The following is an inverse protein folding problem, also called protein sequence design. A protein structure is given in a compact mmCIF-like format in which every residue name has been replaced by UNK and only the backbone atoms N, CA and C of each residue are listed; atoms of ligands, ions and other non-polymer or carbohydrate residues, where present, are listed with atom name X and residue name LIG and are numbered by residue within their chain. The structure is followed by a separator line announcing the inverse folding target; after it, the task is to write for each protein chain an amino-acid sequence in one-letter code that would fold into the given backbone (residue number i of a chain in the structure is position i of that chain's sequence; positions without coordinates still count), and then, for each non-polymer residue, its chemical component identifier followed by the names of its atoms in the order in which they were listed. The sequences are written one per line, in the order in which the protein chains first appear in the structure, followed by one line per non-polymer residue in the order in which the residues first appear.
data_IF_840314027086
#
_entry.id   IF_840314027086
#
_cell.length_a   1.000
_cell.length_b   1.000
_cell.length_c   1.000
_cell.angle_alpha   90.00
_cell.angle_beta   90.00
_cell.angle_gamma   90.00
#
_symmetry.space_group_name_H-M   'P 1'
#
loop_
_entity.id
_entity.type
_entity.pdbx_description
1 polymer ?
#
# COMPACT_ATOMS: atom_id res chain seq x y z
N UNK A 1 -18.20 32.92 6.61
CA UNK A 1 -17.65 32.95 5.44
C UNK A 1 -18.20 31.72 4.96
N UNK A 2 -17.90 31.68 3.44
CA UNK A 2 -18.20 30.00 2.66
C UNK A 2 -17.09 29.22 1.99
N UNK A 3 -15.88 30.39 2.42
CA UNK A 3 -14.56 29.17 1.77
C UNK A 3 -14.50 27.99 2.72
N UNK A 4 -14.34 26.78 2.47
CA UNK A 4 -14.14 25.57 2.69
C UNK A 4 -12.50 25.92 3.11
N UNK A 5 -11.31 25.61 4.33
CA UNK A 5 -10.16 25.01 4.15
C UNK A 5 -9.49 24.37 2.82
N UNK A 6 -8.72 24.93 2.84
CA UNK A 6 -7.58 23.71 1.51
C UNK A 6 -6.31 23.58 2.24
N UNK A 7 -6.24 21.88 1.50
CA UNK A 7 -4.95 21.44 1.95
C UNK A 7 -3.37 22.17 1.21
N UNK A 8 -2.80 22.86 1.44
CA UNK A 8 -1.61 23.22 0.38
C UNK A 8 -0.55 21.99 0.90
N UNK A 9 -0.42 21.05 2.01
CA UNK A 9 -0.07 20.15 1.36
C UNK A 9 -0.85 18.86 2.28
N UNK A 10 -0.65 17.99 1.48
CA UNK A 10 -1.13 16.71 1.40
C UNK A 10 -0.08 16.03 0.80
N UNK A 11 -0.10 14.49 1.96
CA UNK A 11 1.20 13.46 1.66
C UNK A 11 0.51 12.54 0.51
N UNK A 12 1.40 12.10 -0.13
CA UNK A 12 1.40 11.17 -1.27
C UNK A 12 1.69 9.77 -0.75
N UNK A 13 0.61 9.00 -1.28
CA UNK A 13 0.57 7.71 -0.74
C UNK A 13 2.06 6.80 -0.26
N UNK A 14 1.99 6.42 0.55
CA UNK A 14 2.77 5.68 0.94
C UNK A 14 3.14 3.61 0.89
N UNK A 15 4.39 3.53 0.69
CA UNK A 15 4.10 1.96 -0.42
C UNK A 15 5.58 1.51 1.12
N UNK A 16 4.90 0.14 1.44
CA UNK A 16 6.18 -0.21 2.36
C UNK A 16 5.79 -1.62 2.67
N UNK A 17 7.13 -2.40 2.79
CA UNK A 17 6.78 -3.39 3.28
C UNK A 17 7.78 -4.15 4.61
N UNK A 18 7.19 -4.80 5.30
CA UNK A 18 7.68 -5.58 6.53
C UNK A 18 7.39 -6.96 6.85
N UNK A 19 8.25 -7.54 7.66
CA UNK A 19 7.76 -8.85 8.37
C UNK A 19 7.58 -8.67 9.68
N UNK A 20 7.25 -7.84 9.87
CA UNK A 20 5.97 -7.55 11.34
C UNK A 20 5.35 -6.08 10.55
N UNK A 21 4.42 -6.11 12.23
CA UNK A 21 4.05 -4.41 12.16
C UNK A 21 5.21 -3.67 12.09
N UNK A 22 4.72 -1.74 12.12
CA UNK A 22 5.83 -1.12 11.79
C UNK A 22 4.93 0.45 11.93
N UNK A 23 5.75 0.97 13.02
CA UNK A 23 5.58 1.99 13.03
C UNK A 23 5.63 3.21 11.81
N UNK A 24 4.58 3.99 10.97
CA UNK A 24 4.91 4.84 10.03
C UNK A 24 4.73 5.97 10.69
N UNK A 25 5.84 6.97 9.68
CA UNK A 25 5.59 8.26 9.76
C UNK A 25 5.70 9.12 8.48
N UNK A 26 4.89 9.80 8.52
CA UNK A 26 5.05 10.96 7.84
C UNK A 26 4.54 12.18 7.48
N UNK A 27 4.74 13.85 7.08
CA UNK A 27 4.65 14.73 7.68
C UNK A 27 3.55 15.16 7.38
N UNK A 28 2.52 15.73 8.13
CA UNK A 28 1.09 15.72 8.48
C UNK A 28 0.97 16.91 7.54
N UNK A 29 -0.36 16.94 7.23
CA UNK A 29 -0.76 17.69 6.04
C UNK A 29 -0.90 19.31 6.49
N UNK A 30 -1.03 20.13 5.78
CA UNK A 30 -1.12 21.45 6.36
C UNK A 30 -2.34 22.42 5.13
N UNK A 31 -3.37 22.61 6.70
CA UNK A 31 -4.46 23.30 5.77
C UNK A 31 -4.03 24.70 5.81
N UNK A 32 -4.92 25.34 4.85
CA UNK A 32 -4.59 26.99 4.68
C UNK A 32 -6.19 27.54 4.14
N UNK A 33 -7.20 28.54 5.17
CA UNK A 33 -7.96 29.52 4.88
C UNK A 33 -8.06 30.75 5.01
N UNK A 34 -8.80 31.73 4.44
CA UNK A 34 -8.85 33.02 4.59
C UNK A 34 -9.22 33.41 6.42
N UNK A 35 -9.96 32.17 6.45
CA UNK A 35 -10.07 32.07 8.19
C UNK A 35 -9.27 31.32 9.23
N UNK A 36 -9.55 31.93 10.20
CA UNK A 36 -9.12 30.48 11.71
C UNK A 36 -9.91 29.28 11.36
N UNK A 37 -8.48 28.33 11.06
CA UNK A 37 -8.90 27.08 11.40
C UNK A 37 -8.97 26.55 13.20
N UNK A 38 -10.28 26.02 13.45
CA UNK A 38 -10.43 25.23 14.78
C UNK A 38 -10.10 24.58 14.77
N UNK A 39 -10.03 23.43 14.38
CA UNK A 39 -9.57 21.75 14.14
C UNK A 39 -9.09 21.54 13.07
N UNK A 40 -8.24 20.53 13.23
CA UNK A 40 -7.89 19.15 12.24
C UNK A 40 -7.63 17.91 13.22
N UNK A 41 -8.60 17.34 12.45
CA UNK A 41 -8.94 15.95 13.36
C UNK A 41 -8.67 14.68 12.10
N UNK A 42 -8.04 13.60 12.60
CA UNK A 42 -7.49 12.49 11.69
C UNK A 42 -7.96 11.05 12.06
N UNK A 43 -8.36 10.30 11.69
CA UNK A 43 -8.37 8.74 11.57
C UNK A 43 -7.50 8.15 12.01
N UNK A 44 -5.85 8.48 11.96
CA UNK A 44 -4.61 7.89 12.02
C UNK A 44 -3.87 8.61 12.15
N UNK A 45 -2.59 8.85 13.16
CA UNK A 45 -1.81 10.14 13.38
C UNK A 45 0.29 9.68 13.00
N UNK A 46 0.02 10.55 12.29
CA UNK A 46 2.15 10.02 12.00
C UNK A 46 2.78 9.41 13.56
N UNK A 47 3.40 8.40 13.19
CA UNK A 47 3.55 7.48 14.25
C UNK A 47 3.05 6.39 14.61
N UNK A 48 1.87 6.14 13.93
CA UNK A 48 1.06 4.93 14.64
C UNK A 48 1.47 3.56 13.97
N UNK A 49 1.13 2.30 14.85
CA UNK A 49 1.68 1.29 14.23
C UNK A 49 0.60 0.48 13.42
N UNK A 50 1.27 0.25 11.74
CA UNK A 50 0.30 0.01 10.88
C UNK A 50 0.81 -1.74 10.86
N UNK A 51 -0.20 -1.99 10.54
CA UNK A 51 -0.36 -3.86 10.06
C UNK A 51 -0.49 -4.34 8.69
N UNK A 52 -0.39 -5.56 8.05
CA UNK A 52 -0.52 -5.42 6.61
C UNK A 52 -1.89 -5.09 6.05
N UNK A 53 -1.91 -4.53 4.83
CA UNK A 53 -2.64 -4.15 3.84
C UNK A 53 -2.95 -2.65 3.46
N UNK A 54 -4.31 -2.03 3.29
CA UNK A 54 -3.95 -1.17 2.59
C UNK A 54 -5.22 -0.14 4.48
N UNK A 55 -4.41 0.79 4.25
CA UNK A 55 -5.29 1.83 5.20
C UNK A 55 -5.30 3.10 4.94
N UNK A 56 -6.44 3.65 4.43
CA UNK A 56 -6.89 5.19 4.25
C UNK A 56 -6.92 6.38 5.29
N UNK A 57 -6.06 7.11 5.05
CA UNK A 57 -5.68 8.33 6.25
C UNK A 57 -6.24 9.45 5.79
N UNK A 58 -7.65 9.95 6.36
CA UNK A 58 -8.17 10.68 6.15
C UNK A 58 -7.89 12.53 7.21
N UNK A 59 -8.14 13.03 6.73
CA UNK A 59 -7.72 14.54 7.77
C UNK A 59 -8.88 15.59 7.08
N UNK A 60 -8.95 15.75 8.46
CA UNK A 60 -10.28 17.01 8.10
C UNK A 60 -9.77 18.20 8.78
N UNK A 61 -9.76 18.80 8.22
CA UNK A 61 -9.72 20.41 9.04
C UNK A 61 -11.35 21.14 8.72
N UNK A 62 -11.53 22.00 10.00
CA UNK A 62 -12.39 23.09 10.25
C UNK A 62 -12.21 24.34 10.51
N UNK A 63 -12.70 25.30 9.75
CA UNK A 63 -12.60 26.52 10.17
C UNK A 63 -13.78 27.20 11.25
N UNK A 64 -13.78 28.18 11.38
CA UNK A 64 -14.86 29.17 12.52
C UNK A 64 -15.82 29.16 12.12
N UNK A 65 -16.43 29.14 10.84
CA UNK A 65 -17.79 29.14 10.10
C UNK A 65 -18.11 27.74 9.65
N UNK A 66 -17.71 26.83 10.53
CA UNK A 66 -17.92 25.29 10.28
C UNK A 66 -18.14 24.65 8.81
N UNK A 67 -16.83 25.23 7.90
CA UNK A 67 -16.86 24.49 6.77
C UNK A 67 -15.28 23.67 6.70
N UNK A 68 -15.45 23.02 5.99
CA UNK A 68 -14.97 21.22 6.15
C UNK A 68 -14.08 21.16 5.25
N UNK A 69 -12.81 21.09 5.13
CA UNK A 69 -11.80 20.82 3.98
C UNK A 69 -11.26 19.17 4.29
N UNK A 70 -10.46 18.74 3.09
CA UNK A 70 -10.03 17.05 3.62
C UNK A 70 -9.07 17.09 2.64
N UNK A 71 -8.09 15.84 3.29
CA UNK A 71 -7.38 15.80 3.02
C UNK A 71 -6.50 14.28 3.02
N UNK A 72 -6.87 13.20 1.57
CA UNK A 72 -6.39 11.64 2.09
C UNK A 72 -5.22 11.22 0.93
N UNK A 73 -4.89 10.35 1.63
CA UNK A 73 -3.90 9.28 1.42
C UNK A 73 -3.87 7.99 1.55
N UNK A 74 -3.36 7.03 0.84
CA UNK A 74 -3.16 5.15 1.36
C UNK A 74 -1.88 4.89 1.85
N UNK A 75 -1.88 4.48 2.42
CA UNK A 75 -1.04 3.08 3.19
C UNK A 75 -0.89 1.71 2.93
N UNK A 76 0.21 1.54 2.40
CA UNK A 76 0.70 -0.22 1.69
C UNK A 76 1.52 -0.95 2.23
N UNK A 77 0.79 -1.68 3.45
CA UNK A 77 1.83 -2.04 3.68
C UNK A 77 1.55 -3.47 3.94
N UNK A 78 2.69 -4.18 3.00
CA UNK A 78 2.96 -5.69 2.37
C UNK A 78 3.62 -6.87 3.60
N UNK A 79 3.19 -7.97 3.50
CA UNK A 79 4.15 -8.57 4.12
C UNK A 79 5.25 -9.04 2.72
N UNK A 80 6.55 -9.01 3.45
CA UNK A 80 7.43 -8.52 2.83
C UNK A 80 8.14 -10.21 2.15
N UNK A 81 7.27 -10.85 1.85
CA UNK A 81 7.68 -12.39 1.74
C UNK A 81 6.83 -12.64 0.11
N UNK A 82 7.34 -12.13 -0.70
CA UNK A 82 6.96 -12.87 -2.01
C UNK A 82 7.86 -14.09 -1.81
N UNK A 83 7.45 -15.79 -1.74
CA UNK A 83 8.44 -16.67 -0.95
C UNK A 83 7.73 -17.16 -2.54
N UNK A 84 9.60 -17.46 -2.94
CA UNK A 84 9.43 -18.09 -4.18
C UNK A 84 9.48 -19.43 -4.26
N UNK A 85 8.07 -20.11 -5.34
CA UNK A 85 7.58 -21.48 -5.26
C UNK A 85 8.89 -21.77 -5.30
N UNK A 86 8.69 -23.21 -4.23
CA UNK A 86 9.69 -24.52 -4.00
C UNK A 86 9.76 -25.25 -5.56
N UNK A 87 11.08 -25.00 -5.52
CA UNK A 87 11.27 -26.48 -7.12
C UNK A 87 10.29 -28.24 -6.83
N UNK A 88 9.82 -28.29 -7.54
CA UNK A 88 9.17 -29.87 -7.39
C UNK A 88 10.09 -30.63 -7.65
N UNK A 89 9.68 -31.45 -7.06
CA UNK A 89 10.36 -32.63 -7.70
C UNK A 89 11.20 -33.61 -9.01
N UNK A 90 10.41 -33.19 -9.60
CA UNK A 90 9.76 -33.61 -10.90
C UNK A 90 9.38 -32.90 -11.88
N UNK A 91 9.95 -32.02 -12.15
CA UNK A 91 9.63 -30.51 -12.95
C UNK A 91 10.48 -29.23 -12.55
N UNK A 92 10.37 -27.86 -13.53
CA UNK A 92 11.16 -26.93 -13.24
C UNK A 92 9.51 -25.83 -12.74
N UNK A 93 10.33 -24.39 -12.13
CA UNK A 93 10.06 -23.17 -11.88
C UNK A 93 10.23 -22.66 -13.20
N UNK A 94 9.68 -22.04 -13.94
CA UNK A 94 10.21 -20.77 -14.56
C UNK A 94 9.49 -19.72 -14.76
N UNK A 95 10.54 -18.77 -14.38
CA UNK A 95 10.02 -17.43 -14.21
C UNK A 95 10.09 -16.69 -15.23
N UNK A 96 8.90 -16.57 -15.80
CA UNK A 96 8.72 -15.41 -16.86
C UNK A 96 8.62 -14.30 -16.51
N UNK A 97 8.37 -13.68 -15.54
CA UNK A 97 8.64 -12.27 -15.35
C UNK A 97 8.70 -12.27 -13.81
N UNK A 98 9.99 -11.05 -13.58
CA UNK A 98 10.55 -11.08 -12.92
C UNK A 98 10.86 -9.43 -12.02
N UNK A 99 10.37 -8.58 -11.35
CA UNK A 99 10.38 -6.98 -11.31
C UNK A 99 10.81 -7.42 -9.60
N UNK A 100 12.02 -6.55 -8.82
CA UNK A 100 12.06 -5.96 -7.48
C UNK A 100 12.57 -4.65 -7.52
N UNK A 101 11.57 -4.01 -7.67
CA UNK A 101 12.04 -2.27 -7.13
C UNK A 101 11.19 -2.25 -5.93
N UNK A 102 12.05 -0.74 -5.57
CA UNK A 102 11.57 0.06 -4.53
C UNK A 102 9.77 0.67 -4.43
N UNK A 103 9.51 0.51 -5.71
CA UNK A 103 7.89 1.09 -5.59
C UNK A 103 6.96 -0.35 -5.93
N UNK A 104 7.81 -1.56 -5.26
CA UNK A 104 6.56 -2.37 -6.46
C UNK A 104 7.31 -4.05 -6.28
N UNK A 105 7.23 -5.16 -6.34
CA UNK A 105 8.02 -6.42 -6.56
C UNK A 105 6.70 -7.55 -7.40
N UNK A 106 6.96 -7.59 -9.20
CA UNK A 106 5.71 -8.48 -9.70
C UNK A 106 7.06 -9.52 -9.86
N UNK A 107 6.67 -10.92 -9.70
CA UNK A 107 7.16 -12.14 -9.88
C UNK A 107 6.12 -13.77 -10.49
N UNK A 108 5.96 -13.51 -11.75
CA UNK A 108 5.13 -14.29 -12.34
C UNK A 108 6.03 -15.88 -12.66
N UNK A 109 5.80 -16.75 -11.99
CA UNK A 109 6.48 -18.39 -12.65
C UNK A 109 5.56 -19.02 -12.60
N UNK A 110 5.67 -19.75 -14.20
CA UNK A 110 4.85 -21.56 -13.96
C UNK A 110 5.95 -22.78 -13.98
N UNK A 111 4.84 -23.53 -13.54
CA UNK A 111 5.01 -24.62 -13.01
C UNK A 111 5.41 -25.43 -14.58
N UNK A 112 6.47 -26.27 -14.68
CA UNK A 112 6.41 -27.55 -15.44
C UNK A 112 6.87 -28.96 -15.40
N UNK A 113 6.21 -29.69 -15.59
CA UNK A 113 6.48 -31.28 -15.22
C UNK A 113 7.31 -31.32 -16.27
N UNK A 114 8.42 -32.64 -16.17
CA UNK A 114 9.20 -33.42 -17.14
C UNK A 114 8.46 -34.71 -17.45
N UNK A 115 7.88 -35.42 -16.76
CA UNK A 115 6.90 -37.02 -16.52
C UNK A 115 5.65 -36.33 -17.08
N UNK A 116 5.68 -37.21 -18.39
CA UNK A 116 4.66 -37.54 -19.15
C UNK A 116 3.30 -38.09 -18.15
N UNK A 117 3.64 -38.92 -17.26
CA UNK A 117 2.80 -39.58 -16.46
C UNK A 117 1.48 -38.89 -15.66
N UNK A 118 1.40 -37.80 -15.06
CA UNK A 118 0.37 -37.02 -14.36
C UNK A 118 0.50 -36.02 -15.47
N UNK A 119 -0.92 -36.10 -15.71
CA UNK A 119 -1.33 -34.16 -16.38
C UNK A 119 -2.51 -33.59 -14.70
N UNK A 120 -1.67 -33.21 -13.95
CA UNK A 120 -1.97 -32.04 -12.75
C UNK A 120 -2.47 -30.99 -13.87
N UNK A 121 -3.80 -30.56 -14.22
CA UNK A 121 -3.86 -29.43 -14.09
C UNK A 121 -3.83 -28.57 -13.36
N UNK A 122 -2.88 -27.76 -12.61
CA UNK A 122 -2.28 -26.75 -12.08
C UNK A 122 -2.47 -25.66 -12.35
N UNK A 123 -2.70 -24.76 -11.95
CA UNK A 123 -2.59 -22.89 -12.40
C UNK A 123 -1.38 -22.70 -13.28
N UNK A 124 -1.74 -22.42 -14.36
CA UNK A 124 -0.65 -22.06 -15.36
C UNK A 124 0.32 -21.01 -14.97
N UNK A 125 0.24 -20.25 -14.04
CA UNK A 125 0.63 -19.22 -13.63
C UNK A 125 1.17 -18.97 -11.69
N UNK A 126 1.75 -18.54 -11.31
CA UNK A 126 2.00 -18.48 -10.04
C UNK A 126 2.06 -16.62 -10.17
N UNK A 127 1.51 -15.98 -9.59
CA UNK A 127 1.80 -14.04 -9.87
C UNK A 127 1.81 -13.62 -8.49
N UNK A 128 3.04 -13.23 -7.06
CA UNK A 128 3.15 -12.35 -6.83
C UNK A 128 3.27 -11.03 -7.81
N UNK A 129 1.84 -9.86 -7.20
CA UNK A 129 1.89 -9.09 -7.24
C UNK A 129 2.05 -7.71 -6.50
N UNK A 130 3.06 -6.90 -6.34
CA UNK A 130 3.49 -5.73 -5.39
C UNK A 130 2.93 -4.60 -6.10
N UNK A 131 2.18 -3.73 -5.70
CA UNK A 131 1.64 -2.40 -6.15
C UNK A 131 2.31 -2.05 -5.37
#
# INVERSE_FOLDING_TARGET
DKSPPIASFCPFDIFLDSSHPISIEWKEPVFEDNQSLLNIDSNFNSGDIFIWGEHHVIYTATDSSNNTGRCEFDIYLASSTCTKPQQPYYGDVLYKHSFDGESGSFSMASVQCEDERYPKEGPMFYVCDYM
#
